data_IF_531833144859
#
_entry.id   IF_531833144859
#
_cell.length_a   1.000
_cell.length_b   1.000
_cell.length_c   1.000
_cell.angle_alpha   90.00
_cell.angle_beta   90.00
_cell.angle_gamma   90.00
#
_symmetry.space_group_name_H-M   'P 1'
#
loop_
_entity.id
_entity.type
_entity.pdbx_description
1 polymer ?
#
# COMPACT_ATOMS: atom_id res chain seq x y z
N UNK A 1 -25.89 -32.87 -11.32
CA UNK A 1 -24.98 -31.53 -11.88
C UNK A 1 -23.55 -31.81 -12.15
N UNK A 2 -22.89 -31.56 -13.23
CA UNK A 2 -21.79 -31.78 -13.55
C UNK A 2 -20.90 -30.61 -13.05
N UNK A 3 -20.06 -30.61 -12.38
CA UNK A 3 -18.64 -29.72 -11.94
C UNK A 3 -17.89 -29.27 -13.03
N UNK A 4 -18.39 -27.81 -14.00
CA UNK A 4 -17.62 -27.17 -15.08
C UNK A 4 -16.22 -27.00 -14.46
N UNK A 5 -15.18 -28.20 -14.73
CA UNK A 5 -13.94 -27.24 -14.34
C UNK A 5 -13.39 -26.40 -15.08
N UNK A 6 -13.03 -25.44 -14.92
CA UNK A 6 -12.92 -24.11 -15.52
C UNK A 6 -11.24 -24.87 -15.91
N UNK A 7 -10.88 -24.38 -17.33
CA UNK A 7 -9.88 -24.67 -18.04
C UNK A 7 -8.81 -23.96 -17.35
N UNK A 8 -7.50 -24.90 -16.99
CA UNK A 8 -6.26 -24.29 -15.93
C UNK A 8 -5.81 -24.00 -17.08
N UNK A 9 -5.50 -22.30 -17.50
CA UNK A 9 -4.97 -21.73 -18.29
C UNK A 9 -3.36 -22.01 -18.05
N UNK A 10 -3.15 -22.45 -18.94
CA UNK A 10 -1.59 -23.15 -18.68
C UNK A 10 -0.27 -21.40 -18.86
N UNK A 11 -0.11 -21.36 -17.94
CA UNK A 11 0.91 -20.40 -17.77
C UNK A 11 2.33 -20.54 -18.23
N UNK A 12 2.51 -19.91 -19.54
CA UNK A 12 3.76 -20.18 -20.68
C UNK A 12 5.14 -19.77 -19.73
N UNK A 13 5.15 -20.58 -20.14
CA UNK A 13 7.07 -20.11 -19.76
C UNK A 13 7.61 -19.00 -19.33
N UNK A 14 7.93 -17.87 -18.67
CA UNK A 14 8.67 -16.86 -18.85
C UNK A 14 9.26 -16.40 -20.08
N UNK A 15 9.56 -15.80 -20.86
CA UNK A 15 10.64 -15.84 -21.98
C UNK A 15 11.54 -13.79 -21.59
N UNK A 16 12.27 -14.19 -20.97
CA UNK A 16 13.64 -13.22 -20.69
C UNK A 16 14.23 -12.82 -22.25
N UNK A 17 14.53 -11.73 -22.09
CA UNK A 17 15.16 -10.75 -23.38
C UNK A 17 16.99 -11.25 -23.34
N UNK A 18 17.55 -11.08 -24.14
CA UNK A 18 19.22 -11.34 -24.24
C UNK A 18 19.73 -10.48 -23.00
N UNK A 19 19.16 -9.06 -23.52
CA UNK A 19 19.68 -7.90 -22.91
C UNK A 19 19.16 -7.93 -21.18
N UNK A 20 18.17 -7.78 -20.81
CA UNK A 20 17.71 -8.62 -19.58
C UNK A 20 18.96 -9.60 -19.02
N UNK A 21 18.53 -10.68 -19.39
CA UNK A 21 19.75 -12.07 -18.84
C UNK A 21 21.25 -11.39 -18.68
N UNK A 22 21.65 -10.79 -19.92
CA UNK A 22 23.19 -10.35 -19.27
C UNK A 22 23.19 -9.37 -18.18
N UNK A 23 22.15 -8.24 -18.21
CA UNK A 23 22.09 -7.22 -17.23
C UNK A 23 21.76 -7.86 -15.93
N UNK A 24 20.66 -9.02 -15.67
CA UNK A 24 20.14 -9.30 -14.18
C UNK A 24 21.28 -10.07 -13.91
N UNK A 25 22.30 -11.07 -14.65
CA UNK A 25 23.43 -12.28 -14.33
C UNK A 25 24.48 -11.45 -12.93
N UNK A 26 25.09 -9.89 -13.42
CA UNK A 26 25.93 -9.28 -12.20
C UNK A 26 25.06 -8.99 -11.20
N UNK A 27 24.13 -8.93 -10.90
CA UNK A 27 23.06 -8.69 -9.72
C UNK A 27 22.93 -9.63 -8.93
N UNK A 28 22.77 -10.68 -9.94
CA UNK A 28 22.75 -12.35 -9.15
C UNK A 28 23.67 -12.54 -8.26
N UNK A 29 25.07 -12.63 -9.18
CA UNK A 29 26.27 -13.09 -8.75
C UNK A 29 26.67 -12.15 -6.98
N UNK A 30 26.31 -10.67 -7.32
CA UNK A 30 26.33 -9.72 -5.76
C UNK A 30 25.47 -10.81 -4.58
N UNK A 31 24.40 -10.98 -5.18
CA UNK A 31 23.27 -11.01 -3.89
C UNK A 31 24.18 -12.86 -4.09
N UNK A 32 24.66 -13.41 -4.94
CA UNK A 32 24.45 -14.71 -4.45
C UNK A 32 25.83 -14.95 -3.40
N UNK A 33 26.80 -14.01 -3.00
CA UNK A 33 28.08 -14.14 -2.72
C UNK A 33 28.10 -14.08 -1.48
N UNK A 34 28.43 -15.05 -0.59
CA UNK A 34 29.04 -15.28 0.75
C UNK A 34 28.77 -14.44 1.94
N UNK A 35 29.43 -13.24 1.33
CA UNK A 35 29.32 -11.88 1.94
C UNK A 35 28.92 -10.84 0.88
N UNK A 36 27.52 -10.36 0.75
CA UNK A 36 26.71 -9.46 0.03
C UNK A 36 27.84 -7.82 0.10
N UNK A 37 28.05 -7.71 -0.88
CA UNK A 37 28.50 -5.89 -0.73
C UNK A 37 27.53 -5.36 -1.14
N UNK A 38 27.37 -4.26 -0.63
CA UNK A 38 26.20 -3.35 -0.65
C UNK A 38 26.05 -2.33 -2.02
N UNK A 39 27.76 -1.82 -2.17
CA UNK A 39 27.88 -0.53 -3.08
C UNK A 39 27.76 -1.55 -4.78
N UNK A 40 28.33 -3.08 -4.66
CA UNK A 40 28.34 -4.10 -6.10
C UNK A 40 26.79 -4.14 -6.14
N UNK A 41 25.66 -3.97 -5.28
CA UNK A 41 23.84 -4.87 -5.88
C UNK A 41 23.35 -3.76 -5.91
N UNK A 42 23.53 -2.38 -5.40
CA UNK A 42 23.15 -0.76 -5.70
C UNK A 42 23.77 -0.59 -7.17
N UNK A 43 24.85 -0.75 -7.06
CA UNK A 43 25.86 -0.35 -8.96
C UNK A 43 25.36 -1.58 -10.03
N UNK A 44 24.62 -2.69 -9.67
CA UNK A 44 23.85 -3.26 -10.91
C UNK A 44 22.41 -3.15 -11.05
N UNK A 45 21.82 -2.56 -9.79
CA UNK A 45 20.63 -2.55 -10.10
C UNK A 45 20.26 -1.17 -11.29
N UNK A 46 20.30 -0.42 -11.48
CA UNK A 46 20.04 0.82 -12.84
C UNK A 46 20.57 0.00 -14.15
N UNK A 47 21.25 -1.13 -14.24
CA UNK A 47 21.53 -1.73 -15.74
C UNK A 47 20.31 -2.93 -15.45
N UNK A 48 19.73 -3.63 -15.01
CA UNK A 48 18.79 -4.16 -14.39
C UNK A 48 17.30 -3.78 -15.14
N UNK A 49 17.02 -2.57 -14.08
CA UNK A 49 15.96 -1.54 -14.65
C UNK A 49 15.98 -1.46 -15.97
N UNK A 50 17.42 -0.91 -16.81
CA UNK A 50 17.64 0.00 -18.18
C UNK A 50 17.41 -1.46 -19.12
N UNK A 51 17.47 -2.70 -18.99
CA UNK A 51 17.34 -3.55 -19.42
C UNK A 51 15.99 -4.18 -20.19
N UNK A 52 14.67 -3.80 -18.95
CA UNK A 52 13.77 -4.49 -18.97
C UNK A 52 12.95 -4.28 -20.57
N UNK A 53 12.61 -5.12 -21.40
CA UNK A 53 11.97 -5.03 -22.46
C UNK A 53 10.68 -5.49 -23.01
N UNK A 54 10.36 -6.14 -21.19
CA UNK A 54 8.95 -6.86 -21.52
C UNK A 54 8.50 -7.06 -20.18
N UNK A 55 6.94 -7.71 -20.18
CA UNK A 55 6.53 -7.68 -18.30
C UNK A 55 7.09 -8.91 -17.99
N UNK A 56 7.99 -9.92 -18.70
CA UNK A 56 8.47 -10.91 -17.42
C UNK A 56 9.91 -10.44 -17.17
N UNK A 57 10.73 -9.94 -17.99
CA UNK A 57 11.83 -8.98 -17.51
C UNK A 57 11.25 -8.30 -16.12
N UNK A 58 10.56 -7.32 -16.56
CA UNK A 58 10.51 -6.58 -15.48
C UNK A 58 9.52 -7.00 -13.52
N UNK A 59 8.87 -8.25 -14.24
CA UNK A 59 8.62 -8.96 -12.89
C UNK A 59 9.92 -9.64 -12.48
N UNK A 60 10.72 -10.15 -13.05
CA UNK A 60 11.90 -10.61 -12.75
C UNK A 60 12.69 -9.42 -11.79
N UNK A 61 13.22 -8.56 -12.68
CA UNK A 61 13.57 -7.46 -11.90
C UNK A 61 13.44 -6.96 -10.75
N UNK A 62 11.86 -6.93 -10.37
CA UNK A 62 11.04 -6.56 -9.45
C UNK A 62 11.51 -7.50 -8.26
N UNK A 63 11.11 -8.90 -8.44
CA UNK A 63 11.74 -9.74 -7.36
C UNK A 63 13.06 -9.80 -7.08
N UNK A 64 14.06 -9.50 -8.03
CA UNK A 64 15.38 -9.07 -8.04
C UNK A 64 16.41 -8.32 -6.54
N UNK A 65 15.46 -6.89 -7.30
CA UNK A 65 15.57 -5.67 -6.38
C UNK A 65 14.57 -5.68 -4.72
N UNK A 66 13.69 -6.50 -4.82
CA UNK A 66 12.72 -6.35 -3.38
C UNK A 66 14.42 -7.76 -3.02
N UNK A 67 14.48 -8.53 -3.39
CA UNK A 67 15.68 -9.60 -2.73
C UNK A 67 16.49 -8.83 -2.12
N UNK A 68 17.03 -8.23 -3.11
CA UNK A 68 17.98 -6.98 -2.94
C UNK A 68 17.88 -6.11 -1.69
N UNK A 69 16.65 -5.65 -1.58
CA UNK A 69 16.80 -4.59 -0.67
C UNK A 69 16.19 -4.90 0.54
N UNK A 70 15.52 -6.23 0.56
CA UNK A 70 15.59 -6.91 1.91
C UNK A 70 16.79 -7.45 2.44
N UNK A 71 17.68 -7.91 1.81
CA UNK A 71 19.29 -8.00 2.13
C UNK A 71 19.78 -7.36 2.58
N UNK A 72 20.13 -5.73 2.04
CA UNK A 72 20.32 -4.90 2.59
C UNK A 72 19.75 -4.22 3.53
N UNK A 73 18.31 -4.22 3.83
CA UNK A 73 17.41 -3.79 4.65
C UNK A 73 17.17 -2.27 3.68
N UNK A 74 17.34 -2.13 2.66
CA UNK A 74 16.67 -0.68 2.12
C UNK A 74 15.58 -0.61 1.41
N UNK A 75 14.74 -0.06 2.42
CA UNK A 75 13.18 -0.01 1.96
C UNK A 75 12.74 0.51 0.41
N UNK A 76 13.86 1.77 0.18
CA UNK A 76 13.95 2.12 -1.51
C UNK A 76 13.92 1.25 -2.18
N UNK A 77 14.99 0.47 -2.18
CA UNK A 77 15.14 -1.09 -3.03
C UNK A 77 13.81 -1.81 -3.43
N UNK A 78 13.39 -2.11 -1.90
CA UNK A 78 12.15 -3.21 -2.08
C UNK A 78 10.72 -2.05 -2.33
N UNK A 79 10.28 -1.07 -2.13
CA UNK A 79 9.53 -0.07 -2.74
C UNK A 79 9.81 -0.37 -4.52
N UNK A 80 10.83 0.27 -4.88
CA UNK A 80 11.51 0.29 -6.68
C UNK A 80 10.75 -1.21 -7.51
N UNK A 81 11.44 -2.18 -6.02
CA UNK A 81 11.02 -3.85 -6.80
C UNK A 81 9.58 -4.06 -6.75
N UNK A 82 8.93 -3.91 -5.60
CA UNK A 82 7.61 -3.97 -5.42
C UNK A 82 6.82 -3.02 -6.75
N UNK A 83 7.17 -1.84 -6.79
CA UNK A 83 6.04 -1.49 -8.13
C UNK A 83 6.73 -1.85 -9.70
N UNK A 84 7.80 -2.58 -9.94
CA UNK A 84 7.90 -3.42 -11.06
C UNK A 84 7.23 -4.59 -11.16
N UNK A 85 6.67 -5.10 -9.79
CA UNK A 85 6.34 -6.00 -9.95
C UNK A 85 4.87 -5.68 -10.15
N UNK A 86 4.42 -4.97 -9.36
CA UNK A 86 2.72 -4.10 -9.90
C UNK A 86 2.50 -4.03 -11.09
N UNK A 87 3.52 -2.98 -11.86
CA UNK A 87 3.78 -2.60 -12.95
C UNK A 87 3.96 -3.46 -14.52
N UNK A 88 4.57 -4.90 -13.67
CA UNK A 88 4.57 -5.86 -15.09
C UNK A 88 3.13 -6.52 -15.46
N UNK A 89 2.08 -6.18 -14.23
CA UNK A 89 0.93 -6.94 -14.25
C UNK A 89 1.41 -8.36 -14.51
N UNK A 90 1.79 -8.73 -13.83
CA UNK A 90 1.88 -10.27 -13.69
C UNK A 90 2.31 -11.00 -12.03
N UNK A 91 1.75 -10.62 -10.93
CA UNK A 91 1.80 -10.52 -10.26
C UNK A 91 0.43 -11.51 -9.95
N UNK A 92 0.08 -12.53 -9.59
CA UNK A 92 -1.19 -13.35 -9.15
C UNK A 92 -2.28 -12.70 -8.58
N UNK A 93 -3.12 -12.74 -9.05
CA UNK A 93 -4.33 -12.05 -8.51
C UNK A 93 -4.48 -12.15 -6.86
N UNK A 94 -4.95 -13.33 -6.72
CA UNK A 94 -4.82 -13.72 -5.18
C UNK A 94 -3.30 -12.77 -4.03
N UNK A 95 -2.69 -12.37 -5.06
CA UNK A 95 -1.79 -11.41 -3.93
C UNK A 95 -1.56 -10.01 -4.49
N UNK A 96 -2.11 -9.63 -5.18
CA UNK A 96 -2.91 -8.08 -6.04
C UNK A 96 -2.85 -7.36 -4.56
N UNK A 97 -4.04 -7.93 -3.99
CA UNK A 97 -3.82 -6.54 -2.39
C UNK A 97 -3.14 -6.68 -1.30
N UNK A 98 -2.23 -7.87 -1.00
CA UNK A 98 -1.12 -8.01 -0.49
C UNK A 98 -0.12 -7.02 -0.91
N UNK A 99 0.02 -7.28 -2.11
CA UNK A 99 1.22 -6.67 -2.79
C UNK A 99 0.74 -4.93 -3.16
N UNK A 100 0.45 -4.66 -2.93
CA UNK A 100 -0.61 -3.50 -2.94
C UNK A 100 -0.72 -2.85 -1.92
N UNK A 101 -1.04 -3.11 -0.74
CA UNK A 101 -0.57 -2.64 0.71
C UNK A 101 0.51 -2.78 1.40
N UNK A 102 1.17 -3.42 0.89
CA UNK A 102 2.84 -3.41 1.58
C UNK A 102 3.55 -2.46 0.62
N UNK A 103 3.21 -2.13 -0.56
CA UNK A 103 3.98 -1.23 -0.86
C UNK A 103 3.17 0.63 -1.03
N UNK A 104 2.13 0.30 -0.20
CA UNK A 104 1.44 1.96 -0.13
C UNK A 104 1.65 1.97 0.95
N UNK A 105 1.63 1.10 2.39
CA UNK A 105 2.77 1.25 3.36
C UNK A 105 4.11 1.42 3.53
N UNK A 106 4.89 0.59 2.53
CA UNK A 106 6.55 1.81 2.49
C UNK A 106 6.51 3.11 2.18
N UNK A 107 5.85 3.44 1.05
CA UNK A 107 5.67 4.59 0.22
C UNK A 107 4.98 5.49 1.64
N UNK A 108 4.54 5.35 2.16
CA UNK A 108 3.50 6.10 3.26
C UNK A 108 4.83 6.59 4.41
N UNK A 109 5.28 5.45 4.88
CA UNK A 109 6.82 5.50 5.49
C UNK A 109 7.84 6.41 4.94
N UNK A 110 7.93 6.46 3.68
CA UNK A 110 8.72 7.11 3.12
C UNK A 110 8.65 8.61 2.60
N UNK A 111 7.71 8.50 3.32
CA UNK A 111 6.52 9.86 3.49
C UNK A 111 6.19 10.54 1.67
N UNK A 112 6.05 9.47 0.59
CA UNK A 112 5.61 9.69 -0.51
C UNK A 112 4.14 9.06 -0.37
N UNK A 113 3.48 10.07 -0.15
CA UNK A 113 2.27 10.13 0.78
C UNK A 113 0.85 9.43 -0.96
N UNK A 114 1.65 10.51 -2.07
CA UNK A 114 0.59 10.21 -3.39
C UNK A 114 0.52 8.92 -3.61
N UNK A 115 1.55 8.65 -3.73
CA UNK A 115 1.47 7.03 -4.04
C UNK A 115 1.30 5.74 -3.01
N UNK A 116 1.47 6.27 -1.48
CA UNK A 116 0.92 5.67 -1.19
C UNK A 116 -1.03 5.78 -1.02
N UNK A 117 -1.31 6.43 -1.58
CA UNK A 117 -2.94 6.28 -1.28
C UNK A 117 -3.29 5.59 -2.40
N UNK A 118 -2.63 5.99 -3.88
CA UNK A 118 -2.50 5.42 -5.28
C UNK A 118 -2.61 3.49 -4.94
N UNK A 119 -1.59 3.26 -4.07
CA UNK A 119 -1.50 1.69 -3.77
C UNK A 119 -2.11 0.92 -2.78
N UNK A 120 -2.42 1.58 -1.84
CA UNK A 120 -3.54 1.93 -0.81
C UNK A 120 -4.50 1.29 -1.03
N UNK A 121 -5.13 2.34 -1.80
CA UNK A 121 -6.85 2.37 -2.89
C UNK A 121 -6.58 1.15 -3.75
N UNK A 122 -5.46 0.65 -4.61
CA UNK A 122 -5.34 -0.51 -5.27
C UNK A 122 -5.80 -1.72 -4.43
N UNK A 123 -4.69 -1.88 -3.22
CA UNK A 123 -5.11 -2.83 -2.19
C UNK A 123 -6.91 -3.21 -2.06
N UNK A 124 -7.38 -1.89 -1.30
CA UNK A 124 -8.72 -1.98 -1.46
C UNK A 124 -9.68 -2.67 -2.46
N UNK A 125 -9.37 -1.94 -3.48
CA UNK A 125 -9.93 -2.51 -5.30
C UNK A 125 -9.62 -4.18 -5.34
N UNK A 126 -8.65 -4.60 -4.97
CA UNK A 126 -8.47 -5.60 -4.47
C UNK A 126 -9.56 -6.45 -3.66
N UNK A 127 -10.12 -6.39 -3.08
CA UNK A 127 -10.79 -6.51 -1.80
C UNK A 127 -10.02 -6.74 -0.38
N UNK A 128 -8.78 -5.91 -0.41
CA UNK A 128 -7.90 -6.50 0.42
C UNK A 128 -7.97 -5.27 2.02
N UNK A 129 -8.80 -6.01 2.95
CA UNK A 129 -9.34 -4.79 3.70
C UNK A 129 -8.29 -5.44 5.08
N UNK A 130 -7.28 -5.74 5.34
CA UNK A 130 -6.74 -5.76 6.80
C UNK A 130 -5.34 -4.89 6.73
N UNK A 131 -5.34 -4.90 7.94
CA UNK A 131 -4.53 -3.68 8.40
C UNK A 131 -4.23 -2.45 8.29
N UNK A 132 -6.06 -2.13 7.91
CA UNK A 132 -6.27 -0.58 8.08
C UNK A 132 -5.66 0.41 6.60
N UNK A 133 -6.05 -0.45 5.45
CA UNK A 133 -5.39 0.49 4.39
C UNK A 133 -6.35 1.97 4.64
N UNK A 134 -7.57 2.13 4.86
CA UNK A 134 -8.50 3.33 4.58
C UNK A 134 -7.73 4.44 5.97
N UNK A 135 -7.18 3.63 6.75
CA UNK A 135 -6.84 4.64 7.44
C UNK A 135 -5.75 5.44 7.84
N UNK A 136 -4.78 4.34 7.07
CA UNK A 136 -3.40 4.34 6.61
C UNK A 136 -3.67 6.09 5.48
N UNK A 137 -4.57 5.53 4.35
CA UNK A 137 -5.14 6.43 3.30
C UNK A 137 -5.59 7.95 4.04
N UNK A 138 -6.31 7.75 5.09
CA UNK A 138 -6.72 9.10 5.77
C UNK A 138 -5.48 10.03 6.27
N UNK A 139 -4.64 9.35 7.35
CA UNK A 139 -3.32 9.88 7.69
C UNK A 139 -2.26 10.22 6.21
N UNK A 140 -2.33 9.56 5.56
CA UNK A 140 -1.54 10.21 4.68
C UNK A 140 -1.47 11.67 4.03
N UNK A 141 -2.94 12.33 3.88
CA UNK A 141 -3.95 13.51 3.89
C UNK A 141 -3.57 14.48 5.08
N UNK A 142 -3.50 13.90 6.15
CA UNK A 142 -2.95 14.40 7.55
C UNK A 142 -1.49 14.76 7.76
N UNK A 143 -0.76 13.92 7.12
CA UNK A 143 0.90 13.83 6.98
C UNK A 143 1.31 14.86 5.90
N UNK A 144 0.23 15.32 4.91
CA UNK A 144 0.21 16.26 3.68
C UNK A 144 -0.50 17.72 4.25
N UNK A 145 -0.44 17.85 5.66
CA UNK A 145 -1.46 18.77 5.98
C UNK A 145 -2.65 19.13 5.41
N UNK A 146 -3.51 18.27 4.98
CA UNK A 146 -4.55 18.31 3.83
C UNK A 146 -5.76 18.22 4.60
N UNK A 147 -6.08 18.43 5.74
CA UNK A 147 -6.81 18.74 6.45
C UNK A 147 -8.62 17.83 6.35
N UNK A 148 -9.05 18.65 5.75
CA UNK A 148 -10.14 18.43 4.49
C UNK A 148 -9.98 17.48 3.77
N UNK A 149 -9.69 17.03 3.22
CA UNK A 149 -9.17 15.90 2.24
C UNK A 149 -9.12 14.64 2.79
N UNK A 150 -8.47 14.70 3.71
CA UNK A 150 -8.13 13.50 4.60
C UNK A 150 -9.63 13.52 5.60
N UNK A 151 -10.44 13.75 6.36
CA UNK A 151 -11.40 14.49 6.65
C UNK A 151 -12.86 14.17 5.95
N UNK A 152 -12.96 14.33 4.74
CA UNK A 152 -13.85 14.11 3.28
C UNK A 152 -13.28 12.45 3.43
N UNK A 153 -12.27 12.24 3.12
CA UNK A 153 -11.86 10.42 2.79
C UNK A 153 -12.43 9.60 3.67
N UNK A 154 -12.69 10.17 5.20
CA UNK A 154 -12.23 8.84 6.16
C UNK A 154 -13.83 9.27 6.74
N UNK A 155 -14.86 10.62 6.60
CA UNK A 155 -16.12 10.74 6.75
C UNK A 155 -16.72 9.52 5.17
N UNK A 156 -16.75 9.61 4.17
CA UNK A 156 -16.90 8.79 3.42
C UNK A 156 -16.76 6.82 3.70
N UNK A 157 -16.15 6.82 4.16
CA UNK A 157 -15.93 5.66 4.74
C UNK A 157 -16.59 5.18 5.50
N UNK A 158 -16.77 6.02 6.32
CA UNK A 158 -17.56 5.51 7.91
C UNK A 158 -18.94 5.70 7.08
N UNK A 159 -19.45 7.03 6.65
CA UNK A 159 -20.95 6.51 5.79
C UNK A 159 -21.24 5.45 5.20
N UNK A 160 -20.09 4.63 4.18
CA UNK A 160 -20.54 3.91 4.12
C UNK A 160 -20.28 2.09 4.71
N UNK A 161 -19.73 2.30 5.66
CA UNK A 161 -19.66 1.05 6.52
C UNK A 161 -20.41 1.31 7.67
N UNK A 162 -21.32 2.24 7.89
CA UNK A 162 -22.64 2.37 8.78
C UNK A 162 -23.80 1.96 7.77
N UNK A 163 -24.18 2.72 6.65
CA UNK A 163 -24.94 2.11 5.73
C UNK A 163 -24.85 0.93 5.66
N UNK A 164 -23.93 0.15 5.68
CA UNK A 164 -23.81 -1.36 5.35
C UNK A 164 -23.93 -2.55 6.48
N UNK A 165 -23.97 -1.63 7.70
CA UNK A 165 -24.18 -2.30 8.94
C UNK A 165 -23.24 -2.98 9.51
N UNK A 166 -22.04 -1.94 9.27
CA UNK A 166 -20.45 -2.70 9.61
C UNK A 166 -19.82 -1.88 10.40
N UNK A 167 -19.25 -2.67 11.79
CA UNK A 167 -18.63 -1.67 12.74
C UNK A 167 -16.91 -0.97 12.14
N UNK A 168 -17.42 0.24 12.81
CA UNK A 168 -16.88 1.60 12.53
C UNK A 168 -15.76 1.30 13.70
N UNK A 169 -14.05 1.33 13.52
CA UNK A 169 -12.82 1.69 13.77
C UNK A 169 -12.75 2.94 15.02
N UNK A 170 -13.13 2.94 16.31
CA UNK A 170 -13.09 3.60 16.78
C UNK A 170 -12.32 4.54 16.95
N UNK A 171 -10.68 4.03 16.55
CA UNK A 171 -9.45 5.01 16.49
C UNK A 171 -9.90 5.95 15.27
N UNK A 172 -10.74 5.90 14.06
CA UNK A 172 -11.17 6.55 12.89
C UNK A 172 -11.97 7.70 13.62
N UNK A 173 -12.77 7.38 14.52
CA UNK A 173 -13.80 8.63 15.01
C UNK A 173 -12.80 9.69 15.87
N UNK A 174 -12.23 8.81 16.73
CA UNK A 174 -11.18 9.74 18.21
C UNK A 174 -10.22 10.80 16.83
N UNK A 175 -9.64 10.11 15.82
CA UNK A 175 -8.53 10.65 15.10
C UNK A 175 -9.22 11.61 14.26
N UNK A 176 -10.92 11.85 13.54
CA UNK A 176 -11.25 12.71 12.78
C UNK A 176 -11.79 13.61 13.66
N UNK A 177 -12.33 13.60 14.69
CA UNK A 177 -12.52 14.85 15.99
C UNK A 177 -11.16 15.07 15.84
N UNK A 178 -10.23 14.61 16.70
CA UNK A 178 -8.99 14.90 16.57
C UNK A 178 -8.33 16.03 15.73
N UNK A 179 -8.60 15.72 14.06
CA UNK A 179 -7.87 16.49 13.14
C UNK A 179 -8.96 17.96 13.18
N UNK A 180 -10.34 17.73 12.96
CA UNK A 180 -11.24 18.18 13.10
C UNK A 180 -11.14 19.35 13.44
N UNK A 181 -10.81 19.29 14.93
CA UNK A 181 -11.35 19.96 16.18
C UNK A 181 -9.85 21.12 16.16
N UNK A 182 -8.42 20.49 16.33
CA UNK A 182 -7.56 21.25 15.64
C UNK A 182 -7.29 22.06 14.61
N UNK A 183 -8.09 21.70 13.47
CA UNK A 183 -8.38 22.45 12.13
C UNK A 183 -9.14 23.82 12.10
N UNK A 184 -9.89 23.87 13.01
CA UNK A 184 -11.17 24.28 13.49
C UNK A 184 -12.32 24.18 12.74
N UNK A 185 -12.76 23.04 12.51
CA UNK A 185 -12.99 22.75 11.10
C UNK A 185 -14.89 22.42 11.93
N UNK A 186 -15.27 22.92 12.51
CA UNK A 186 -16.77 22.65 13.53
C UNK A 186 -17.75 21.81 13.37
N UNK A 187 -18.22 21.80 11.84
CA UNK A 187 -19.01 21.15 11.30
C UNK A 187 -18.60 19.49 11.05
N UNK A 188 -17.29 19.32 10.70
CA UNK A 188 -16.49 17.86 10.91
C UNK A 188 -16.69 17.48 12.34
N UNK A 189 -16.08 18.37 13.32
CA UNK A 189 -15.88 18.08 14.48
C UNK A 189 -17.13 17.69 14.88
N UNK A 190 -18.40 18.28 15.23
CA UNK A 190 -19.26 17.83 15.07
C UNK A 190 -19.84 16.36 15.25
N UNK A 191 -19.35 16.27 13.59
CA UNK A 191 -20.32 14.94 12.79
C UNK A 191 -19.88 13.77 13.43
N UNK A 192 -18.18 13.97 14.20
CA UNK A 192 -17.33 13.00 13.88
C UNK A 192 -17.77 12.35 15.92
N UNK A 193 -18.01 13.64 16.27
CA UNK A 193 -18.33 13.40 17.96
C UNK A 193 -19.60 13.06 18.03
N UNK A 194 -20.44 13.34 17.31
CA UNK A 194 -21.95 12.73 17.14
C UNK A 194 -21.83 10.94 17.02
N UNK A 195 -20.94 10.68 15.73
CA UNK A 195 -20.20 9.29 15.70
C UNK A 195 -20.02 8.79 16.81
N UNK A 196 -19.01 9.34 17.02
CA UNK A 196 -18.15 8.65 18.45
C UNK A 196 -19.05 8.32 19.58
N UNK A 197 -19.97 9.37 19.96
CA UNK A 197 -21.01 9.05 20.99
C UNK A 197 -22.04 7.94 20.87
N UNK A 198 -22.32 7.88 19.33
CA UNK A 198 -23.56 6.90 19.18
C UNK A 198 -22.89 5.53 19.25
N UNK A 199 -21.41 4.91 18.25
CA UNK A 199 -21.15 4.18 18.49
C UNK A 199 -20.05 3.70 19.76
N UNK A 200 -19.55 4.49 20.50
CA UNK A 200 -18.51 4.19 21.23
C UNK A 200 -19.24 5.02 22.70
N UNK A 201 -20.33 4.63 23.38
CA UNK A 201 -20.80 5.57 24.70
C UNK A 201 -19.88 5.39 25.73
N UNK A 202 -18.80 6.46 25.96
CA UNK A 202 -18.43 6.49 27.04
C UNK A 202 -18.09 7.92 27.69
N UNK A 203 -17.48 7.75 29.08
CA UNK A 203 -17.50 8.93 30.05
C UNK A 203 -16.43 10.03 28.81
N UNK A 204 -15.98 9.10 28.23
CA UNK A 204 -14.45 10.18 27.38
C UNK A 204 -15.04 10.16 26.31
N UNK A 205 -15.80 9.74 25.43
CA UNK A 205 -16.73 10.02 24.20
C UNK A 205 -18.02 11.53 24.64
N UNK A 206 -18.54 11.46 25.45
CA UNK A 206 -19.20 12.39 25.64
C UNK A 206 -18.54 14.07 26.59
N UNK A 207 -17.80 13.56 27.07
CA UNK A 207 -16.19 14.75 27.16
C UNK A 207 -16.08 15.37 26.37
N UNK A 208 -15.13 14.58 25.15
CA UNK A 208 -14.41 15.00 24.20
C UNK A 208 -15.85 16.06 23.33
N UNK A 209 -17.40 15.51 23.30
CA UNK A 209 -17.98 15.82 21.81
C UNK A 209 -18.70 17.05 22.79
N UNK A 210 -18.39 17.27 24.49
CA UNK A 210 -18.86 18.67 25.28
C UNK A 210 -18.03 19.79 24.78
N UNK A 211 -17.00 19.00 24.37
CA UNK A 211 -15.65 20.05 24.31
C UNK A 211 -15.55 21.24 23.23
N UNK A 212 -16.58 20.67 22.08
CA UNK A 212 -16.83 21.34 21.34
C UNK A 212 -17.61 22.28 20.54
#
# INVERSE_FOLDING_TARGET
>A
LAAIEAPAVAQKKPKYSKAFIAAYSPLETALGAETVDPAAVKAAVPAVVGAIENASDRHAAGGAIVNAGQKLNDMGLILQGLELMLESGQVAPEQLGMVNLQTGQIAYNQKQYGKARTYLQAALDAGYTENNPEGIIAESYFAEERDAEGLAYLSGVIDARKSAGQPVDETWLQRGLAVAYRASMTEDAQKFAGWYVADYPSETSWRDAIAI
#
